data_IF_016187025904
#
_entry.id   IF_016187025904
#
_cell.length_a   1.000
_cell.length_b   1.000
_cell.length_c   1.000
_cell.angle_alpha   90.00
_cell.angle_beta   90.00
_cell.angle_gamma   90.00
#
_symmetry.space_group_name_H-M   'P 1'
#
loop_
_entity.id
_entity.type
_entity.pdbx_description
1 polymer ?
#
# COMPACT_ATOMS: atom_id res chain seq x y z
N UNK A 1 -16.95 1.50 9.43
CA UNK A 1 -15.43 1.32 9.86
C UNK A 1 -14.96 -0.03 10.26
N UNK A 2 -13.70 0.04 9.45
CA UNK A 2 -13.11 -1.34 9.89
C UNK A 2 -12.61 -2.05 11.13
N UNK A 3 -12.43 -3.12 11.42
CA UNK A 3 -12.23 -3.74 13.01
C UNK A 3 -10.63 -3.63 13.41
N UNK A 4 -9.92 -3.86 12.23
CA UNK A 4 -8.38 -4.28 12.05
C UNK A 4 -8.04 -5.68 12.02
N UNK A 5 -6.98 -5.78 11.61
CA UNK A 5 -6.39 -7.82 11.59
C UNK A 5 -7.11 -8.38 11.22
N UNK A 6 -7.85 -8.40 9.68
CA UNK A 6 -8.93 -9.66 9.07
C UNK A 6 -10.46 -9.27 9.69
N UNK A 7 -10.55 -8.49 10.34
CA UNK A 7 -12.05 -8.87 10.87
C UNK A 7 -13.39 -7.88 10.24
N UNK A 8 -12.52 -7.14 8.82
CA UNK A 8 -13.65 -6.63 8.42
C UNK A 8 -14.94 -7.84 7.65
N UNK A 9 -16.13 -7.18 7.87
CA UNK A 9 -17.35 -8.28 7.13
C UNK A 9 -16.79 -7.72 5.95
N UNK A 10 -16.44 -8.46 4.64
CA UNK A 10 -16.52 -8.63 3.44
C UNK A 10 -18.07 -7.49 2.30
N UNK A 11 -19.16 -8.44 3.31
CA UNK A 11 -19.95 -8.04 2.64
C UNK A 11 -20.91 -6.54 3.13
N UNK A 12 -19.66 -5.67 3.55
CA UNK A 12 -19.46 -4.34 3.84
C UNK A 12 -18.82 -3.52 2.51
N UNK A 13 -18.33 -3.73 2.30
CA UNK A 13 -17.20 -3.04 1.14
C UNK A 13 -18.35 -2.48 0.18
N UNK A 14 -19.08 -3.15 -0.55
CA UNK A 14 -20.22 -2.21 -1.33
C UNK A 14 -20.59 -1.04 -0.47
N UNK A 15 -21.16 -1.06 0.81
CA UNK A 15 -21.87 0.23 1.47
C UNK A 15 -20.59 1.11 1.84
N UNK A 16 -18.86 0.54 2.08
CA UNK A 16 -18.35 1.74 2.21
C UNK A 16 -17.61 2.45 1.05
N UNK A 17 -17.68 1.42 -0.61
CA UNK A 17 -17.51 2.20 -1.24
C UNK A 17 -18.77 3.72 -1.95
N UNK A 18 -19.94 3.09 -1.43
CA UNK A 18 -21.16 4.11 -1.71
C UNK A 18 -20.95 4.96 -0.41
N UNK A 19 -20.43 5.07 0.42
CA UNK A 19 -20.12 5.68 1.77
C UNK A 19 -18.93 6.93 1.06
N UNK A 20 -18.32 6.26 0.25
CA UNK A 20 -16.75 7.44 -0.09
C UNK A 20 -17.34 8.05 -1.45
N UNK A 21 -18.80 7.69 -2.09
CA UNK A 21 -19.23 8.49 -3.35
C UNK A 21 -19.07 7.28 -4.67
N UNK A 22 -18.50 6.25 -4.26
CA UNK A 22 -18.22 5.11 -5.58
C UNK A 22 -19.68 4.78 -5.89
N UNK A 23 -20.03 4.62 -6.96
CA UNK A 23 -21.43 3.70 -7.62
C UNK A 23 -21.17 2.34 -7.47
N UNK A 24 -21.82 2.10 -6.91
CA UNK A 24 -22.39 0.67 -5.77
C UNK A 24 -22.84 -0.43 -6.72
N UNK A 25 -23.22 -0.64 -7.94
CA UNK A 25 -23.47 -1.79 -8.93
C UNK A 25 -21.79 -1.70 -9.88
N UNK A 26 -21.85 -0.68 -10.11
CA UNK A 26 -20.13 -0.92 -10.78
C UNK A 26 -19.17 -0.92 -9.43
N UNK A 27 -19.24 -1.17 -8.34
CA UNK A 27 -18.16 -1.70 -7.77
C UNK A 27 -18.35 -3.06 -7.19
N UNK A 28 -19.69 -3.76 -7.40
CA UNK A 28 -20.04 -5.07 -7.41
C UNK A 28 -19.32 -5.42 -8.06
N UNK A 29 -20.02 -5.26 -9.76
CA UNK A 29 -19.70 -5.60 -10.98
C UNK A 29 -17.76 -6.08 -10.43
N UNK A 30 -17.43 -4.93 -10.45
CA UNK A 30 -15.46 -5.16 -10.59
C UNK A 30 -14.96 -5.66 -9.62
N UNK A 31 -15.63 -5.95 -7.78
CA UNK A 31 -15.43 -6.79 -7.05
C UNK A 31 -15.46 -8.15 -7.68
N UNK A 32 -16.44 -8.25 -8.15
CA UNK A 32 -16.92 -10.02 -8.60
C UNK A 32 -16.01 -10.51 -9.63
N UNK A 33 -15.39 -9.40 -10.45
CA UNK A 33 -14.93 -9.31 -11.95
C UNK A 33 -13.35 -10.50 -11.80
N UNK A 34 -12.94 -9.88 -10.28
CA UNK A 34 -11.80 -10.43 -9.80
C UNK A 34 -10.61 -9.92 -10.74
N UNK A 35 -10.76 -8.93 -11.78
CA UNK A 35 -9.89 -8.02 -12.48
C UNK A 35 -8.86 -8.36 -12.14
N UNK A 36 -8.43 -8.00 -10.76
CA UNK A 36 -7.42 -7.23 -9.63
C UNK A 36 -6.31 -8.50 -9.26
N UNK A 37 -7.01 -9.59 -9.40
CA UNK A 37 -6.69 -10.47 -8.45
C UNK A 37 -4.78 -11.02 -8.44
N UNK A 38 -4.62 -10.83 -9.95
CA UNK A 38 -3.01 -10.88 -10.26
C UNK A 38 -2.29 -10.26 -10.12
N UNK A 39 -2.95 -8.54 -10.00
CA UNK A 39 -2.49 -7.44 -9.79
C UNK A 39 -2.33 -7.19 -8.31
N UNK A 40 -2.93 -7.79 -7.60
CA UNK A 40 -3.03 -7.98 -5.71
C UNK A 40 -1.53 -9.00 -5.80
N UNK A 41 -1.79 -10.21 -6.11
CA UNK A 41 -0.65 -11.24 -5.90
C UNK A 41 0.86 -10.53 -6.34
N UNK A 42 0.55 -9.74 -7.47
CA UNK A 42 2.16 -9.12 -7.83
C UNK A 42 2.81 -8.21 -6.98
N UNK A 43 2.01 -7.24 -6.68
CA UNK A 43 2.01 -6.29 -5.73
C UNK A 43 2.66 -6.68 -4.22
N UNK A 44 1.98 -8.13 -3.42
CA UNK A 44 2.10 -8.54 -2.36
C UNK A 44 4.06 -9.22 -2.65
N UNK A 45 4.05 -10.32 -3.89
CA UNK A 45 5.45 -10.99 -4.37
C UNK A 45 6.29 -9.16 -4.32
N UNK A 46 6.11 -8.36 -5.26
CA UNK A 46 6.64 -7.17 -5.20
C UNK A 46 7.29 -6.81 -4.00
N UNK A 47 6.38 -6.75 -3.17
CA UNK A 47 6.89 -6.38 -2.06
C UNK A 47 8.12 -7.01 -0.64
N UNK A 48 7.49 -8.45 -1.16
CA UNK A 48 8.07 -9.75 -0.15
C UNK A 48 9.80 -9.67 -1.07
N UNK A 49 9.58 -9.39 -2.36
CA UNK A 49 11.23 -9.37 -2.99
C UNK A 49 11.96 -8.16 -2.62
N UNK A 50 11.24 -6.96 -2.41
CA UNK A 50 12.04 -5.83 -2.03
C UNK A 50 12.22 -5.78 -0.66
N UNK A 51 12.03 -6.76 0.05
CA UNK A 51 12.53 -7.09 1.52
C UNK A 51 11.92 -6.37 2.21
N UNK A 52 10.47 -6.50 2.02
CA UNK A 52 8.76 -6.04 3.27
C UNK A 52 9.03 -7.84 4.01
N UNK A 53 9.13 -7.36 5.41
CA UNK A 53 8.83 -8.47 6.51
C UNK A 53 7.27 -7.98 7.54
N UNK A 54 6.35 -6.47 7.25
CA UNK A 54 5.44 -6.53 7.63
C UNK A 54 5.05 -4.88 7.34
N UNK A 55 3.97 -4.47 7.92
CA UNK A 55 3.38 -3.07 7.23
C UNK A 55 3.60 -1.88 8.35
N UNK A 56 3.48 -0.41 8.17
CA UNK A 56 3.56 0.01 6.86
C UNK A 56 5.30 -0.62 6.76
N UNK A 57 5.51 -0.53 5.30
CA UNK A 57 6.85 -0.22 4.21
C UNK A 57 7.12 0.01 3.39
N UNK A 58 7.99 1.20 3.34
CA UNK A 58 8.12 2.30 2.51
C UNK A 58 9.27 2.27 1.90
N UNK A 59 10.08 2.39 0.42
CA UNK A 59 10.97 2.71 0.25
C UNK A 59 11.15 4.36 -0.73
N UNK A 60 12.18 4.58 -0.05
CA UNK A 60 12.60 5.74 -1.16
C UNK A 60 14.08 5.63 -2.57
N UNK A 61 13.68 5.90 -3.63
CA UNK A 61 14.28 5.68 -4.72
C UNK A 61 15.10 6.87 -4.95
N UNK A 62 16.81 6.76 -4.80
CA UNK A 62 17.04 8.28 -5.40
C UNK A 62 17.48 8.35 -6.62
N UNK A 63 18.07 9.23 -6.82
CA UNK A 63 17.91 9.51 -8.63
C UNK A 63 19.16 8.62 -9.28
N UNK A 64 19.87 8.22 -8.64
CA UNK A 64 21.18 7.24 -8.89
C UNK A 64 20.73 5.74 -8.73
N UNK A 65 19.06 5.71 -8.98
CA UNK A 65 18.51 4.31 -8.20
C UNK A 65 18.50 3.62 -6.71
N UNK A 66 19.64 3.96 -5.63
CA UNK A 66 19.74 3.86 -4.01
C UNK A 66 18.42 3.37 -4.06
N UNK A 67 18.59 2.20 -3.20
CA UNK A 67 16.93 2.16 -2.22
C UNK A 67 17.11 2.05 -0.77
N UNK A 68 16.88 3.04 -0.01
CA UNK A 68 16.52 3.42 1.36
C UNK A 68 15.12 2.94 1.85
N UNK A 69 15.07 1.62 2.20
CA UNK A 69 13.58 1.03 2.84
C UNK A 69 13.48 1.36 3.86
N UNK A 70 12.44 1.86 4.48
CA UNK A 70 12.01 2.50 5.61
C UNK A 70 10.93 1.23 6.52
N UNK A 71 11.44 1.00 7.56
CA UNK A 71 10.51 -0.28 8.22
C UNK A 71 9.58 0.61 9.46
N UNK A 72 8.88 0.17 9.21
CA UNK A 72 7.49 0.67 10.19
C UNK A 72 7.21 1.96 10.13
N UNK A 73 6.14 2.42 11.26
CA UNK A 73 5.89 4.28 11.35
C UNK A 73 7.05 4.59 11.70
N UNK A 74 7.81 5.60 10.97
CA UNK A 74 8.34 6.50 11.17
C UNK A 74 8.21 8.12 11.54
N UNK A 75 8.97 8.45 12.20
CA UNK A 75 8.53 10.10 12.59
C UNK A 75 9.08 10.90 11.26
N UNK A 76 8.48 11.92 11.24
CA UNK A 76 8.71 12.53 10.30
C UNK A 76 10.25 13.46 10.22
N UNK A 77 10.53 13.32 10.87
CA UNK A 77 12.46 13.91 11.32
C UNK A 77 13.03 12.70 10.70
N UNK A 78 12.93 11.58 10.97
CA UNK A 78 13.74 10.13 10.83
C UNK A 78 13.39 10.50 8.87
N UNK A 79 12.00 10.18 8.23
CA UNK A 79 11.94 10.30 7.11
C UNK A 79 12.36 11.29 5.72
N UNK A 80 12.82 12.77 6.73
CA UNK A 80 13.49 13.98 6.51
C UNK A 80 14.86 13.86 6.10
N UNK A 81 15.54 12.93 6.93
CA UNK A 81 16.74 12.89 7.22
C UNK A 81 17.48 11.81 6.11
N UNK A 82 16.67 10.51 5.89
CA UNK A 82 16.77 9.80 5.03
C UNK A 82 16.35 9.94 3.27
N UNK A 83 15.62 11.41 3.21
CA UNK A 83 15.69 11.99 2.17
C UNK A 83 16.67 12.70 1.81
N UNK A 84 16.71 13.39 2.90
CA UNK A 84 18.15 14.26 2.64
C UNK A 84 19.69 13.62 2.23
N UNK A 85 19.96 11.87 2.37
CA UNK A 85 20.81 11.15 2.34
C UNK A 85 20.79 10.85 1.24
N UNK A 86 19.45 10.24 0.33
CA UNK A 86 19.06 9.92 -0.73
C UNK A 86 19.00 11.01 -2.05
N UNK A 87 19.14 11.95 -1.34
CA UNK A 87 19.41 13.56 -2.66
C UNK A 87 20.78 13.83 -2.79
N UNK A 88 22.03 13.05 -1.43
CA UNK A 88 23.21 13.36 -2.02
C UNK A 88 24.02 12.51 -2.74
N UNK A 89 23.51 11.70 -3.18
CA UNK A 89 24.16 10.42 -4.38
C UNK A 89 24.06 11.21 -5.34
N UNK A 90 23.62 12.43 -5.75
CA UNK A 90 23.52 12.87 -6.88
C UNK A 90 24.87 12.99 -7.50
#
# INVERSE_FOLDING_TARGET
MTPSNNGLDLSLLPQIAEDFGVDRAQFEECLDSRKYDEHIESNLQDAINSGANGTPYSIIIAPNGEKFPILGSQTYSSIALIIDLALKGK
#
